data_IF_840996553992
#
_entry.id   IF_840996553992
#
_cell.length_a   1.000
_cell.length_b   1.000
_cell.length_c   1.000
_cell.angle_alpha   90.00
_cell.angle_beta   90.00
_cell.angle_gamma   90.00
#
_symmetry.space_group_name_H-M   'P 1'
#
loop_
_entity.id
_entity.type
_entity.pdbx_description
1 polymer ?
#
# COMPACT_ATOMS: atom_id res chain seq x y z
N UNK A 1 6.06 22.06 10.96
CA UNK A 1 5.62 21.02 9.29
C UNK A 1 4.33 20.74 9.82
N UNK A 2 3.34 20.32 9.40
CA UNK A 2 2.02 20.33 9.25
C UNK A 2 1.64 18.79 9.53
N UNK A 3 1.74 17.99 10.52
CA UNK A 3 1.69 16.87 10.78
C UNK A 3 0.12 16.19 9.87
N UNK A 4 -0.32 14.72 9.35
CA UNK A 4 -0.95 14.69 9.09
C UNK A 4 -1.09 13.20 9.02
N UNK A 5 -2.63 12.36 8.81
CA UNK A 5 -2.42 11.41 8.57
C UNK A 5 -3.28 10.93 7.02
N UNK A 6 -2.37 9.99 6.38
CA UNK A 6 -2.45 9.70 4.79
C UNK A 6 -2.99 8.37 4.37
N UNK A 7 -3.77 8.22 4.27
CA UNK A 7 -4.16 7.04 3.45
C UNK A 7 -3.62 6.79 1.97
N UNK A 8 -2.70 5.95 1.70
CA UNK A 8 -2.29 6.12 0.32
C UNK A 8 -2.58 4.20 0.03
N UNK A 9 -3.52 4.24 -1.12
CA UNK A 9 -4.56 3.16 -2.06
C UNK A 9 -3.26 3.06 -3.01
N UNK A 10 -3.31 1.94 -3.64
CA UNK A 10 -2.73 1.03 -4.28
C UNK A 10 -3.54 -0.21 -5.03
N UNK A 11 -3.71 -0.28 -6.43
CA UNK A 11 -5.04 -1.45 -6.92
C UNK A 11 -3.38 -2.69 -7.66
N UNK A 12 -2.24 -1.93 -7.79
CA UNK A 12 -1.22 -2.73 -8.21
C UNK A 12 -0.37 -3.69 -6.89
N UNK A 13 -0.88 -3.43 -5.63
CA UNK A 13 -0.26 -4.03 -4.51
C UNK A 13 1.11 -3.25 -4.55
N UNK A 14 1.60 -3.71 -3.16
CA UNK A 14 2.67 -3.41 -2.88
C UNK A 14 3.86 -4.30 -2.72
N UNK A 15 3.62 -5.88 -3.28
CA UNK A 15 4.52 -6.80 -3.55
C UNK A 15 4.84 -6.64 -4.74
N UNK A 16 4.89 -5.35 -5.54
CA UNK A 16 5.32 -5.32 -7.13
C UNK A 16 6.36 -4.76 -7.10
N UNK A 17 7.58 -5.16 -7.64
CA UNK A 17 9.07 -4.36 -7.40
C UNK A 17 8.78 -3.33 -8.03
N UNK A 18 7.86 -2.43 -8.39
CA UNK A 18 7.71 -1.16 -8.52
C UNK A 18 7.53 -0.15 -7.51
N UNK A 19 6.61 -0.66 -6.91
CA UNK A 19 5.98 -0.44 -5.48
C UNK A 19 7.41 -0.35 -4.26
N UNK A 20 8.12 -1.85 -4.15
CA UNK A 20 9.18 -1.61 -3.70
C UNK A 20 10.48 -0.99 -3.57
N UNK A 21 10.81 -0.30 -5.25
CA UNK A 21 11.86 0.54 -5.69
C UNK A 21 11.21 1.75 -5.43
N UNK A 22 10.14 2.23 -4.90
CA UNK A 22 9.89 3.95 -5.63
C UNK A 22 8.66 4.14 -4.36
N UNK A 23 7.93 3.70 -4.20
CA UNK A 23 6.54 3.48 -3.49
C UNK A 23 7.00 3.59 -2.11
N UNK A 24 7.20 2.49 -1.23
CA UNK A 24 8.01 2.67 0.15
C UNK A 24 8.60 3.32 0.55
N UNK A 25 9.79 3.15 -0.38
CA UNK A 25 10.88 4.59 0.40
C UNK A 25 10.25 5.89 0.43
N UNK A 26 8.89 6.15 -0.41
CA UNK A 26 8.69 8.00 -0.66
C UNK A 26 7.90 7.57 0.56
N UNK A 27 6.76 7.04 1.55
CA UNK A 27 6.10 6.84 2.20
C UNK A 27 7.05 6.65 3.70
N UNK A 28 7.76 6.06 3.76
CA UNK A 28 8.74 5.97 4.63
C UNK A 28 9.42 7.29 4.90
N UNK A 29 10.05 8.08 4.29
CA UNK A 29 10.49 9.29 3.88
C UNK A 29 9.37 10.44 4.81
N UNK A 30 8.27 9.45 4.08
CA UNK A 30 7.29 10.71 4.52
C UNK A 30 7.10 10.52 6.40
N UNK A 31 6.76 9.38 6.36
CA UNK A 31 6.78 8.88 8.41
C UNK A 31 7.91 9.40 9.08
N UNK A 32 9.08 9.51 8.51
CA UNK A 32 10.38 10.42 9.25
C UNK A 32 9.97 12.00 9.28
N UNK A 33 9.21 12.68 8.39
CA UNK A 33 8.71 13.75 8.37
C UNK A 33 7.40 14.07 9.52
N UNK A 34 7.18 12.89 10.44
CA UNK A 34 6.33 13.35 11.23
C UNK A 34 4.97 12.54 10.68
N UNK A 35 4.45 12.11 9.53
CA UNK A 35 3.56 12.19 9.08
C UNK A 35 3.26 10.81 9.53
N UNK A 36 1.52 10.31 9.23
CA UNK A 36 1.15 9.09 10.21
C UNK A 36 0.50 8.53 8.33
N UNK A 37 0.69 7.27 8.02
CA UNK A 37 0.58 6.45 6.91
C UNK A 37 -0.12 5.30 7.38
N UNK A 38 -1.57 5.20 6.99
CA UNK A 38 -1.61 3.66 6.60
C UNK A 38 -1.85 3.57 5.10
N UNK A 39 -1.26 2.04 4.54
CA UNK A 39 -1.63 1.52 3.35
C UNK A 39 -2.62 0.53 3.14
N UNK A 40 -3.30 0.88 1.90
CA UNK A 40 -5.09 -0.31 1.34
C UNK A 40 -4.36 -0.24 0.06
N UNK A 41 -3.98 -1.71 -0.01
CA UNK A 41 -3.78 -2.65 -1.50
C UNK A 41 -4.43 -3.63 -1.29
N UNK A 42 -4.35 -3.53 -2.61
CA UNK A 42 -5.25 -4.69 -3.45
C UNK A 42 -4.35 -5.56 -4.12
N UNK A 43 -3.92 -6.81 -3.24
CA UNK A 43 -2.92 -7.85 -3.76
C UNK A 43 -2.95 -9.03 -4.77
N UNK A 44 -1.82 -8.73 -5.99
CA UNK A 44 -2.14 -9.98 -7.03
C UNK A 44 -1.51 -10.84 -5.48
N UNK A 45 -1.78 -12.41 -6.09
CA UNK A 45 -1.33 -13.49 -5.10
C UNK A 45 0.52 -13.29 -5.61
N UNK A 46 0.83 -13.38 -4.16
CA UNK A 46 2.13 -13.29 -3.89
C UNK A 46 2.60 -14.07 -2.89
N UNK A 47 4.16 -14.54 -3.04
CA UNK A 47 4.68 -15.49 -2.29
C UNK A 47 4.73 -14.90 -0.76
N UNK A 48 4.22 -15.57 -0.08
CA UNK A 48 4.33 -15.52 1.82
C UNK A 48 5.63 -14.58 2.04
N UNK A 49 7.34 -15.34 1.60
CA UNK A 49 8.16 -14.34 1.48
C UNK A 49 8.20 -12.95 0.89
N UNK A 50 7.57 -12.70 -0.17
CA UNK A 50 7.41 -10.99 -0.86
C UNK A 50 6.42 -10.61 0.77
N UNK A 51 5.60 -10.97 1.00
CA UNK A 51 4.62 -10.13 1.88
C UNK A 51 5.77 -9.87 3.00
N UNK A 52 5.99 -10.72 3.65
CA UNK A 52 6.80 -10.41 5.11
C UNK A 52 7.84 -9.49 5.00
N UNK A 53 8.77 -9.67 3.27
CA UNK A 53 9.64 -8.70 3.80
C UNK A 53 8.73 -7.01 3.27
N UNK A 54 7.74 -7.30 2.77
CA UNK A 54 7.04 -6.13 2.66
C UNK A 54 6.58 -5.34 4.26
N UNK A 55 6.20 -6.43 4.94
CA UNK A 55 5.56 -5.89 6.51
C UNK A 55 6.90 -5.45 7.34
N UNK A 56 7.85 -6.14 7.05
CA UNK A 56 9.47 -6.18 7.76
C UNK A 56 10.01 -4.79 7.14
N UNK A 57 9.57 -4.21 6.52
CA UNK A 57 10.15 -2.89 6.01
C UNK A 57 9.33 -1.60 6.07
N UNK A 58 8.23 -2.24 6.65
CA UNK A 58 6.91 -1.20 7.31
C UNK A 58 7.03 -0.92 8.06
N UNK A 59 7.14 -2.32 9.39
CA UNK A 59 6.82 -1.95 10.57
C UNK A 59 7.83 -1.26 11.46
N UNK A 60 9.12 -0.70 11.32
CA UNK A 60 9.89 0.04 12.08
C UNK A 60 9.72 1.51 12.06
N UNK A 61 8.55 1.98 10.99
CA UNK A 61 7.86 3.75 10.41
C UNK A 61 6.55 3.47 11.24
N UNK A 62 6.32 2.48 11.75
CA UNK A 62 4.18 2.41 12.40
C UNK A 62 3.72 2.79 11.07
N UNK A 63 3.97 2.11 9.50
CA UNK A 63 3.28 2.22 8.59
C UNK A 63 2.27 0.77 8.88
N UNK A 64 0.85 1.17 8.75
CA UNK A 64 0.00 0.52 8.79
C UNK A 64 -0.42 -0.48 7.61
N UNK A 65 -0.43 -1.37 7.07
CA UNK A 65 -0.62 -2.06 5.86
C UNK A 65 -1.94 -3.07 6.11
N UNK A 66 -2.90 -2.71 5.40
CA UNK A 66 -4.36 -3.42 5.40
C UNK A 66 -4.02 -3.94 3.78
N UNK A 67 -3.47 -4.68 3.84
CA UNK A 67 -3.85 -5.93 2.32
C UNK A 67 -4.95 -6.58 2.28
N UNK A 68 -5.65 -6.19 1.18
CA UNK A 68 -7.08 -6.66 0.58
C UNK A 68 -6.62 -7.55 -0.80
N UNK A 69 -7.26 -8.65 -0.88
CA UNK A 69 -7.36 -9.37 -2.46
C UNK A 69 -7.87 -8.67 -3.55
N UNK A 70 -7.49 -8.64 -4.49
CA UNK A 70 -8.29 -8.12 -5.62
C UNK A 70 -9.03 -8.97 -6.09
N UNK A 71 -10.57 -8.20 -6.14
CA UNK A 71 -11.68 -9.21 -6.28
C UNK A 71 -12.41 -8.72 -7.09
N UNK A 72 -12.01 -9.23 -8.68
CA UNK A 72 -12.75 -8.98 -10.26
C UNK A 72 -14.14 -8.83 -10.18
N UNK A 73 -15.35 -9.29 -9.21
CA UNK A 73 -16.53 -10.03 -9.17
C UNK A 73 -17.35 -8.86 -8.08
N UNK A 74 -17.94 -8.27 -8.71
CA UNK A 74 -18.23 -8.27 -10.22
C UNK A 74 -17.70 -7.68 -11.48
N UNK A 75 -17.89 -8.25 -12.68
CA UNK A 75 -17.21 -7.17 -13.07
C UNK A 75 -17.67 -5.60 -13.29
N UNK A 76 -17.45 -4.56 -13.07
CA UNK A 76 -17.56 -3.51 -13.69
C UNK A 76 -19.31 -3.03 -13.21
N UNK A 77 -19.61 -2.18 -12.11
CA UNK A 77 -20.45 -1.17 -12.02
C UNK A 77 -19.68 0.07 -11.77
N UNK A 78 -18.56 -0.08 -13.25
CA UNK A 78 -17.77 1.48 -13.24
C UNK A 78 -18.00 1.78 -15.09
N UNK A 79 -19.37 1.59 -15.48
CA UNK A 79 -19.96 2.43 -16.66
C UNK A 79 -21.54 2.77 -16.31
N UNK A 80 -21.86 3.28 -15.71
CA UNK A 80 -23.68 4.31 -15.62
C UNK A 80 -23.09 6.01 -15.63
N UNK A 81 -21.78 6.51 -15.51
CA UNK A 81 -21.74 7.87 -15.74
C UNK A 81 -20.71 8.41 -15.65
N UNK A 82 -20.46 7.75 -16.98
CA UNK A 82 -19.28 9.37 -17.76
C UNK A 82 -19.97 9.05 -19.17
#
# INVERSE_FOLDING_TARGET
MCIRNILYVSYDGLTDPVADSQVIPYLIELTKRGHRILILSFEKPAKEALIAGVSEKLAPYGIEWIRTRYTKKPPVISTVRD
#
